data_IF_098968827483
#
_entry.id   IF_098968827483
#
_cell.length_a   1.000
_cell.length_b   1.000
_cell.length_c   1.000
_cell.angle_alpha   90.00
_cell.angle_beta   90.00
_cell.angle_gamma   90.00
#
_symmetry.space_group_name_H-M   'P 1'
#
loop_
_entity.id
_entity.type
_entity.pdbx_description
1 polymer ?
#
# COMPACT_ATOMS: atom_id res chain seq x y z
N UNK A 1 -13.83 6.47 6.95
CA UNK A 1 -13.91 5.14 7.36
C UNK A 1 -12.40 4.52 7.94
N UNK A 2 -12.52 3.79 8.35
CA UNK A 2 -11.52 2.95 9.52
C UNK A 2 -10.67 1.90 8.41
N UNK A 3 -9.49 1.85 7.88
CA UNK A 3 -8.47 1.18 6.87
C UNK A 3 -7.85 0.41 8.02
N UNK A 4 -8.09 -1.69 7.81
CA UNK A 4 -7.17 -2.05 8.51
C UNK A 4 -5.90 -2.39 8.44
N UNK A 5 -5.21 -2.60 9.40
CA UNK A 5 -3.54 -2.81 9.01
C UNK A 5 -2.99 -3.53 7.66
N UNK A 6 -3.66 -4.77 7.26
CA UNK A 6 -3.45 -4.93 5.99
C UNK A 6 -3.45 -4.11 4.85
N UNK A 7 -5.02 -3.39 5.12
CA UNK A 7 -5.23 -2.34 3.72
C UNK A 7 -3.90 -1.41 3.87
N UNK A 8 -3.60 -0.94 5.06
CA UNK A 8 -2.87 0.22 5.28
C UNK A 8 -1.04 -0.27 4.68
N UNK A 9 -0.90 -1.62 5.13
CA UNK A 9 0.34 -2.31 4.29
C UNK A 9 0.27 -2.22 3.33
N UNK A 10 -0.51 -2.62 2.28
CA UNK A 10 -0.63 -2.26 0.82
C UNK A 10 -0.59 -1.04 0.42
N UNK A 11 -1.73 -0.28 0.95
CA UNK A 11 -1.52 1.71 0.40
C UNK A 11 -0.08 2.01 0.25
N UNK A 12 0.82 1.72 2.10
CA UNK A 12 2.30 1.75 1.76
C UNK A 12 3.22 1.57 0.67
N UNK A 13 2.93 0.02 0.73
CA UNK A 13 3.69 -0.80 -0.45
C UNK A 13 3.25 -0.15 -1.88
N UNK A 14 2.56 0.66 -2.30
CA UNK A 14 2.17 1.16 -3.13
C UNK A 14 2.59 2.40 -3.62
N UNK A 15 2.49 3.12 -2.81
CA UNK A 15 3.13 4.34 -2.52
C UNK A 15 3.94 5.09 -3.75
N UNK A 16 4.73 4.62 -4.23
CA UNK A 16 5.57 5.05 -5.73
C UNK A 16 5.34 3.68 -6.35
N UNK A 17 4.17 3.18 -7.26
CA UNK A 17 3.28 2.19 -8.02
C UNK A 17 4.47 0.70 -7.44
N UNK A 18 3.84 -0.24 -7.67
CA UNK A 18 4.24 -1.44 -7.33
C UNK A 18 3.11 -2.11 -8.03
N UNK A 19 3.93 -3.66 -8.51
CA UNK A 19 3.10 -5.00 -8.56
C UNK A 19 2.67 -5.68 -7.67
N UNK A 20 1.73 -6.82 -7.77
CA UNK A 20 1.18 -7.47 -6.51
C UNK A 20 2.37 -8.45 -5.98
N UNK A 21 3.63 -8.66 -7.16
CA UNK A 21 4.72 -9.69 -6.52
C UNK A 21 5.45 -8.51 -5.76
N UNK A 22 5.64 -7.47 -6.17
CA UNK A 22 6.48 -6.26 -5.40
C UNK A 22 5.77 -6.14 -4.10
N UNK A 23 4.57 -5.89 -4.15
CA UNK A 23 3.77 -5.83 -2.80
C UNK A 23 3.94 -6.54 -1.86
N UNK A 24 4.11 -8.07 -2.91
CA UNK A 24 4.42 -9.30 -1.40
C UNK A 24 5.99 -8.90 -0.84
N UNK A 25 6.74 -8.69 -1.89
CA UNK A 25 7.99 -8.72 -0.92
C UNK A 25 8.15 -7.35 0.08
N UNK A 26 7.30 -6.63 0.08
CA UNK A 26 7.06 -5.79 0.77
C UNK A 26 6.49 -5.29 2.31
N UNK A 27 5.52 -6.75 2.43
CA UNK A 27 4.43 -7.26 3.36
C UNK A 27 4.74 -8.60 3.73
N UNK A 28 3.76 -8.57 5.09
CA UNK A 28 3.89 -9.93 5.28
C UNK A 28 2.86 -11.09 4.66
N UNK A 29 2.38 -10.43 4.14
CA UNK A 29 0.53 -10.90 3.32
C UNK A 29 0.87 -11.95 2.41
N UNK A 30 0.27 -12.93 2.58
CA UNK A 30 -0.05 -14.07 1.51
C UNK A 30 -0.39 -13.42 0.46
N UNK A 31 0.08 -14.17 -0.76
CA UNK A 31 -0.39 -13.73 -2.22
C UNK A 31 -2.31 -13.47 -2.43
N UNK A 32 -2.71 -14.64 -1.76
CA UNK A 32 -4.29 -14.41 -1.62
C UNK A 32 -4.87 -13.17 -1.25
N UNK A 33 -4.39 -12.95 0.04
CA UNK A 33 -4.53 -11.69 0.42
C UNK A 33 -4.38 -10.72 -0.07
N UNK A 34 -3.05 -10.66 -0.69
CA UNK A 34 -2.82 -9.12 -1.33
C UNK A 34 -3.39 -8.85 -2.53
N UNK A 35 -3.84 -10.08 -3.51
CA UNK A 35 -4.93 -9.96 -4.72
C UNK A 35 -6.41 -9.46 -3.93
N UNK A 36 -6.55 -9.96 -2.73
CA UNK A 36 -7.95 -10.00 -2.33
C UNK A 36 -8.27 -8.12 -2.06
N UNK A 37 -7.16 -7.64 -1.20
CA UNK A 37 -7.03 -6.42 -0.95
C UNK A 37 -6.87 -5.43 -1.53
N UNK A 38 -5.81 -5.54 -2.79
CA UNK A 38 -5.41 -5.04 -4.29
C UNK A 38 -7.23 -4.66 -5.15
N UNK A 39 -7.96 -5.56 -5.02
CA UNK A 39 -9.16 -5.42 -5.69
C UNK A 39 -10.33 -4.68 -4.98
N UNK A 40 -10.26 -4.91 -3.47
CA UNK A 40 -11.12 -4.16 -2.58
C UNK A 40 -10.72 -2.41 -2.56
N UNK A 41 -9.15 -2.85 -2.77
CA UNK A 41 -8.60 -1.12 -2.31
C UNK A 41 -9.12 -0.06 -3.78
N UNK A 42 -8.79 -0.98 -4.90
CA UNK A 42 -9.13 -0.44 -6.28
C UNK A 42 -10.32 -0.08 -6.35
N UNK A 43 -11.56 -1.39 -6.20
CA UNK A 43 -13.14 -0.80 -6.32
C UNK A 43 -13.49 0.56 -4.91
N UNK A 44 -12.31 0.43 -4.00
CA UNK A 44 -12.80 1.81 -2.84
C UNK A 44 -12.21 3.07 -3.63
N UNK A 45 -11.34 3.35 -4.92
CA UNK A 45 -10.66 4.37 -5.36
C UNK A 45 -9.58 4.79 -4.52
N UNK A 46 -8.69 4.21 -3.41
CA UNK A 46 -7.71 4.04 -2.44
C UNK A 46 -6.44 3.51 -3.34
N UNK A 47 -6.37 3.16 -4.22
CA UNK A 47 -5.25 2.76 -4.91
C UNK A 47 -5.57 2.84 -6.71
N UNK A 48 -4.87 3.13 -7.69
CA UNK A 48 -5.52 3.50 -9.70
C UNK A 48 -4.41 2.29 -10.17
N UNK A 49 -4.84 1.97 -11.01
CA UNK A 49 -4.10 0.78 -12.06
C UNK A 49 -3.23 2.23 -12.74
N UNK A 50 -1.46 2.03 -12.75
CA UNK A 50 -0.98 3.21 -13.33
C UNK A 50 -0.20 3.05 -14.97
N UNK A 51 -0.16 1.74 -14.79
CA UNK A 51 0.66 0.69 -16.30
C UNK A 51 -0.50 -0.27 -16.27
N UNK A 52 -0.51 -0.33 -17.68
CA UNK A 52 -1.81 -1.48 -18.04
C UNK A 52 -1.05 -1.80 -19.62
N UNK A 53 0.37 -2.28 -19.94
CA UNK A 53 0.39 -2.21 -20.71
C UNK A 53 0.64 -4.33 -20.86
N UNK A 54 -0.66 -4.95 -21.99
CA UNK A 54 -0.98 -5.95 -22.48
C UNK A 54 0.15 -7.01 -21.87
N UNK A 55 1.17 -6.94 -21.73
CA UNK A 55 2.23 -7.83 -21.76
C UNK A 55 3.02 -7.81 -19.91
N UNK A 56 2.96 -6.60 -19.74
CA UNK A 56 3.43 -6.12 -18.20
C UNK A 56 2.41 -6.63 -16.88
N UNK A 57 2.91 -6.90 -15.90
CA UNK A 57 2.05 -7.22 -14.86
C UNK A 57 1.77 -5.83 -14.18
N UNK A 58 0.06 -5.31 -13.58
CA UNK A 58 -0.42 -4.76 -13.47
C UNK A 58 0.04 -4.08 -12.34
N UNK A 59 0.56 -2.45 -12.27
CA UNK A 59 1.16 -1.82 -11.37
C UNK A 59 0.16 -0.89 -10.76
N UNK A 60 0.06 -0.89 -9.39
CA UNK A 60 -0.93 -0.64 -8.58
C UNK A 60 -0.14 1.01 -7.68
N UNK A 61 -0.74 2.05 -7.93
CA UNK A 61 -0.41 3.35 -6.97
C UNK A 61 -1.60 4.04 -6.28
N UNK A 62 -1.21 4.22 -4.85
CA UNK A 62 -1.91 5.10 -4.30
C UNK A 62 -2.41 6.02 -4.62
N UNK A 63 -4.04 6.28 -4.65
CA UNK A 63 -4.50 7.67 -4.80
C UNK A 63 -4.43 8.69 -3.97
N UNK A 64 -4.86 9.38 -4.23
CA UNK A 64 -5.03 10.89 -3.63
C UNK A 64 -5.83 10.52 -1.73
N UNK A 65 -6.97 9.72 -2.47
CA UNK A 65 -7.91 9.50 -1.24
C UNK A 65 -7.25 8.34 -0.82
N UNK A 66 -6.38 7.11 -0.93
CA UNK A 66 -5.64 6.44 -0.39
C UNK A 66 -4.57 7.10 0.42
N UNK A 67 -3.69 8.24 0.29
CA UNK A 67 -3.13 9.23 1.01
C UNK A 67 -3.72 9.39 2.14
N UNK A 68 -5.24 10.23 2.03
CA UNK A 68 -5.83 10.55 3.01
C UNK A 68 -6.12 9.69 4.47
N UNK A 69 -6.05 8.54 3.80
CA UNK A 69 -6.28 7.39 4.84
C UNK A 69 -5.61 6.84 5.41
N UNK A 70 -4.12 6.64 4.59
CA UNK A 70 -2.65 6.68 5.16
C UNK A 70 -2.39 7.30 6.36
N UNK A 71 -2.73 8.76 6.37
CA UNK A 71 -2.03 9.79 7.38
C UNK A 71 -3.20 9.76 8.45
N UNK A 72 -4.69 9.04 8.40
CA UNK A 72 -5.71 9.61 9.40
C UNK A 72 -5.05 7.76 9.94
N UNK A 73 -5.21 7.34 9.64
CA UNK A 73 -4.52 5.79 10.05
C UNK A 73 -3.17 6.20 10.85
N UNK A 74 -2.09 6.74 10.78
CA UNK A 74 -0.82 7.06 11.15
C UNK A 74 -1.29 7.75 12.34
N UNK A 75 -1.98 8.96 12.03
CA UNK A 75 -2.46 9.76 13.58
C UNK A 75 -3.14 9.02 14.13
N UNK A 76 -3.50 7.95 13.83
CA UNK A 76 -4.43 7.15 14.98
C UNK A 76 -3.51 5.80 16.02
N UNK A 77 -2.08 5.99 15.34
CA UNK A 77 -1.27 4.93 15.38
C UNK A 77 0.16 5.52 14.97
N UNK A 78 0.38 6.25 16.02
CA UNK A 78 1.56 7.23 16.10
C UNK A 78 2.80 6.37 16.54
N UNK A 79 2.77 5.42 16.79
CA UNK A 79 3.91 4.31 16.97
C UNK A 79 4.42 3.50 15.69
N UNK A 80 4.05 3.71 15.01
CA UNK A 80 3.98 3.68 13.38
C UNK A 80 4.72 4.20 12.69
N UNK A 81 4.30 5.31 12.82
CA UNK A 81 6.03 6.85 11.89
C UNK A 81 6.61 6.57 12.29
N UNK A 82 6.92 6.10 13.88
CA UNK A 82 8.50 6.38 14.14
C UNK A 82 9.07 5.48 13.83
N UNK A 83 8.41 4.08 13.58
CA UNK A 83 9.51 2.91 13.35
C UNK A 83 9.81 3.51 11.55
N UNK A 84 8.60 4.10 11.10
CA UNK A 84 9.37 4.34 9.17
C UNK A 84 10.92 5.10 9.26
N UNK A 85 10.85 6.28 9.99
CA UNK A 85 11.82 6.97 10.19
C UNK A 85 13.29 6.35 10.56
N UNK A 86 12.91 4.91 11.53
CA UNK A 86 14.18 4.70 12.09
C UNK A 86 14.54 3.53 10.94
N UNK A 87 14.19 3.18 9.94
CA UNK A 87 14.42 2.53 9.30
C UNK A 87 14.71 3.04 7.90
N UNK A 88 14.74 4.38 7.68
CA UNK A 88 15.55 5.40 6.76
C UNK A 88 16.53 5.31 7.33
N UNK A 89 16.22 5.72 8.74
CA UNK A 89 17.84 6.06 9.52
C UNK A 89 18.67 5.41 8.83
N UNK A 90 18.47 3.92 9.17
CA UNK A 90 19.36 2.53 9.61
C UNK A 90 20.13 2.25 7.95
N UNK A 91 19.52 3.00 6.84
CA UNK A 91 20.39 2.44 5.45
C UNK A 91 20.71 3.61 5.27
N UNK A 92 21.54 4.48 5.83
CA UNK A 92 22.77 5.15 5.36
C UNK A 92 24.02 4.53 5.42
#
# INVERSE_FOLDING_TARGET
MIITFAQYCILTATYNGATASEVQCKTTLNPLMINFYLNELLKSGFVMIVEQKNTEPLRYEVSELGLIYIEDYERANPELVIRRATYEAGKQ
#
